data_IF_064499676237
#
_entry.id   IF_064499676237
#
_cell.length_a   1.000
_cell.length_b   1.000
_cell.length_c   1.000
_cell.angle_alpha   90.00
_cell.angle_beta   90.00
_cell.angle_gamma   90.00
#
_symmetry.space_group_name_H-M   'P 1'
#
loop_
_entity.id
_entity.type
_entity.pdbx_description
1 polymer ?
#
# COMPACT_ATOMS: atom_id res chain seq x y z
N UNK A 1 -26.60 0.00 -20.04
CA UNK A 1 -25.43 0.25 -19.27
C UNK A 1 -25.93 1.76 -18.38
N UNK A 2 -26.07 1.51 -17.08
CA UNK A 2 -26.46 3.17 -16.51
C UNK A 2 -25.28 3.99 -16.13
N UNK A 3 -25.53 5.02 -15.93
CA UNK A 3 -24.31 5.85 -15.13
C UNK A 3 -23.60 5.36 -13.96
N UNK A 4 -24.79 5.12 -13.42
CA UNK A 4 -23.90 3.86 -11.86
C UNK A 4 -22.99 2.72 -12.37
N UNK A 5 -23.39 2.07 -13.42
CA UNK A 5 -22.57 1.07 -13.46
C UNK A 5 -21.53 1.01 -13.97
N UNK A 6 -21.41 2.44 -14.61
CA UNK A 6 -19.83 2.83 -14.84
C UNK A 6 -18.65 3.38 -14.06
N UNK A 7 -19.67 4.36 -13.05
CA UNK A 7 -18.82 4.99 -11.82
C UNK A 7 -18.48 3.77 -10.95
N UNK A 8 -19.23 3.02 -10.89
CA UNK A 8 -18.88 1.42 -9.95
C UNK A 8 -17.40 0.64 -10.33
N UNK A 9 -17.82 0.27 -11.96
CA UNK A 9 -16.60 -0.37 -12.58
C UNK A 9 -15.39 0.91 -12.69
N UNK A 10 -15.59 2.32 -12.82
CA UNK A 10 -14.57 2.94 -12.48
C UNK A 10 -13.48 2.67 -11.17
N UNK A 11 -14.55 3.04 -10.40
CA UNK A 11 -13.74 3.08 -8.69
C UNK A 11 -13.18 1.32 -8.21
N UNK A 12 -13.56 0.12 -9.18
CA UNK A 12 -13.17 -1.16 -8.73
C UNK A 12 -11.57 -0.97 -10.04
N UNK A 13 -11.63 -0.39 -10.59
CA UNK A 13 -10.09 -0.31 -11.65
C UNK A 13 -9.57 0.52 -10.96
N UNK A 14 -9.84 1.82 -9.96
CA UNK A 14 -8.98 2.04 -9.15
C UNK A 14 -8.47 1.74 -7.94
N UNK A 15 -8.96 1.08 -7.60
CA UNK A 15 -8.85 -0.24 -6.48
C UNK A 15 -7.51 -1.07 -6.55
N UNK A 16 -7.64 -1.79 -8.01
CA UNK A 16 -7.07 -2.60 -8.43
C UNK A 16 -5.90 -1.69 -8.58
N UNK A 17 -5.77 -0.89 -9.14
CA UNK A 17 -4.81 0.14 -9.77
C UNK A 17 -3.81 0.21 -8.27
N UNK A 18 -4.22 0.97 -7.17
CA UNK A 18 -4.14 1.54 -5.91
C UNK A 18 -3.37 -0.15 -5.01
N UNK A 19 -3.75 -1.40 -5.33
CA UNK A 19 -3.46 -2.65 -5.33
C UNK A 19 -1.79 -2.51 -5.69
N UNK A 20 -2.38 -2.83 -6.98
CA UNK A 20 -0.52 -2.92 -7.33
C UNK A 20 0.55 -2.19 -7.31
N UNK A 21 -0.09 -0.76 -7.10
CA UNK A 21 1.12 0.60 -6.36
C UNK A 21 1.64 -0.11 -5.20
N UNK A 22 0.49 -0.69 -4.22
CA UNK A 22 0.95 -1.03 -3.09
C UNK A 22 1.83 -2.10 -3.22
N UNK A 23 1.89 -3.20 -4.21
CA UNK A 23 2.33 -3.97 -3.84
C UNK A 23 4.00 -3.84 -5.02
N UNK A 24 4.29 -2.67 -5.87
CA UNK A 24 5.12 -2.56 -6.30
C UNK A 24 6.05 -1.72 -5.22
N UNK A 25 5.24 -0.48 -4.40
CA UNK A 25 5.85 -0.13 -2.91
C UNK A 25 6.65 -1.18 -1.90
N UNK A 26 6.10 -1.89 -1.80
CA UNK A 26 6.39 -3.31 -1.12
C UNK A 26 7.86 -3.53 -2.09
N UNK A 27 8.04 -4.03 -3.31
CA UNK A 27 9.36 -4.71 -3.77
C UNK A 27 10.05 -3.56 -3.74
N UNK A 28 10.05 -2.56 -4.03
CA UNK A 28 11.38 -1.40 -4.15
C UNK A 28 11.49 -1.11 -2.33
N UNK A 29 11.14 -1.50 -1.98
CA UNK A 29 11.35 -1.34 -0.38
C UNK A 29 12.50 -2.45 0.09
N UNK A 30 11.81 -3.60 -0.45
CA UNK A 30 12.84 -4.88 -0.15
C UNK A 30 14.02 -4.98 -1.01
N UNK A 31 14.04 -4.30 -2.05
CA UNK A 31 15.16 -3.96 -3.38
C UNK A 31 16.04 -3.06 -1.99
N UNK A 32 15.67 -1.99 -1.70
CA UNK A 32 16.26 -1.15 -1.05
C UNK A 32 16.59 -1.81 0.02
N UNK A 33 16.15 -2.04 0.89
CA UNK A 33 16.51 -2.96 2.15
C UNK A 33 17.96 -4.16 1.83
N UNK A 34 17.78 -4.84 0.44
CA UNK A 34 18.93 -5.63 0.21
C UNK A 34 20.09 -5.24 -0.12
N UNK A 35 19.91 -4.02 -0.90
CA UNK A 35 21.59 -3.00 -1.29
C UNK A 35 21.82 -2.56 0.11
N UNK A 36 20.82 -1.44 1.03
CA UNK A 36 21.40 -0.93 2.13
C UNK A 36 21.92 -1.84 3.76
N UNK A 37 21.22 -2.90 3.14
CA UNK A 37 21.62 -3.45 4.75
C UNK A 37 23.06 -3.88 4.66
N UNK A 38 23.53 -4.34 3.64
CA UNK A 38 25.08 -4.64 3.91
C UNK A 38 25.87 -4.10 4.46
N UNK A 39 25.43 -2.46 4.45
CA UNK A 39 26.88 -1.56 4.42
C UNK A 39 25.95 -0.91 5.40
N UNK A 40 25.24 -1.09 6.18
CA UNK A 40 24.55 -0.98 7.82
C UNK A 40 26.03 -0.82 8.97
N UNK A 41 27.30 -2.33 8.47
CA UNK A 41 28.22 -2.04 9.56
C UNK A 41 28.83 -0.75 9.55
N UNK A 42 29.11 -0.31 8.06
CA UNK A 42 29.97 0.78 8.51
C UNK A 42 29.50 2.25 8.39
N UNK A 43 28.08 2.11 9.48
CA UNK A 43 27.17 3.47 9.20
C UNK A 43 27.56 3.37 11.09
N UNK A 44 27.46 4.92 11.68
CA UNK A 44 27.54 5.22 13.09
C UNK A 44 26.18 4.83 13.55
N UNK A 45 26.09 4.48 14.47
CA UNK A 45 25.07 4.12 15.33
C UNK A 45 23.57 4.88 15.46
N UNK A 46 23.66 6.09 15.32
CA UNK A 46 22.59 7.08 15.29
C UNK A 46 21.76 6.93 13.98
N UNK A 47 22.82 6.68 12.71
CA UNK A 47 22.12 6.29 11.32
C UNK A 47 21.58 5.15 11.29
N UNK A 48 22.18 4.16 12.00
CA UNK A 48 21.41 2.65 12.14
C UNK A 48 19.90 2.71 12.59
N UNK A 49 20.15 3.28 13.80
CA UNK A 49 18.80 3.68 14.74
C UNK A 49 17.93 4.59 13.73
N UNK A 50 17.97 5.23 12.79
CA UNK A 50 16.94 5.86 12.16
C UNK A 50 16.49 5.43 11.24
N UNK A 51 17.31 4.82 10.57
CA UNK A 51 17.56 3.56 9.80
C UNK A 51 16.13 3.00 9.89
N UNK A 52 16.12 2.22 10.82
CA UNK A 52 15.92 1.17 11.59
C UNK A 52 13.85 1.12 12.20
N UNK A 53 14.17 2.82 12.27
CA UNK A 53 13.20 3.53 12.91
C UNK A 53 12.05 3.58 11.70
N UNK A 54 12.65 4.08 10.67
CA UNK A 54 12.41 4.46 8.91
C UNK A 54 11.61 3.32 8.66
N UNK A 55 12.72 2.09 8.41
CA UNK A 55 12.32 0.62 8.45
C UNK A 55 10.89 0.18 8.92
N UNK A 56 10.73 0.22 10.02
CA UNK A 56 9.67 0.15 10.94
C UNK A 56 8.20 0.94 10.73
N UNK A 57 8.44 2.22 10.82
CA UNK A 57 7.65 2.79 9.99
C UNK A 57 6.72 2.96 8.98
N UNK A 58 7.52 2.62 7.89
CA UNK A 58 6.84 2.53 6.66
C UNK A 58 6.42 0.59 6.43
N UNK A 59 7.00 -0.61 6.78
CA UNK A 59 6.27 -1.67 7.17
C UNK A 59 5.27 -1.22 7.77
N UNK A 60 4.88 -0.34 8.62
CA UNK A 60 3.59 -0.78 9.54
C UNK A 60 2.35 -0.16 8.17
N UNK A 61 3.11 1.04 7.64
CA UNK A 61 2.33 1.70 6.50
C UNK A 61 1.71 0.85 5.60
N UNK A 62 2.39 0.07 4.76
CA UNK A 62 2.61 -0.68 3.64
C UNK A 62 1.60 -2.22 4.45
N UNK A 63 2.01 -2.51 5.77
CA UNK A 63 1.20 -3.78 6.13
C UNK A 63 -0.64 -3.44 6.41
N UNK A 64 -0.41 -2.08 6.43
CA UNK A 64 -2.22 -1.46 6.83
C UNK A 64 -2.90 -1.67 5.68
N UNK A 65 -2.21 -1.09 4.24
CA UNK A 65 -2.62 -0.75 3.13
C UNK A 65 -3.27 -1.71 2.15
N UNK A 66 -3.55 -2.90 2.34
CA UNK A 66 -4.33 -4.13 1.86
C UNK A 66 -5.41 -3.64 2.47
N UNK A 67 -5.47 -4.30 3.75
CA UNK A 67 -6.72 -3.96 4.66
C UNK A 67 -7.39 -2.78 4.61
N UNK A 68 -7.23 -1.61 4.29
CA UNK A 68 -7.50 -0.28 3.56
C UNK A 68 -8.39 -0.25 2.10
N UNK A 69 -7.97 -1.14 1.40
CA UNK A 69 -8.25 -1.60 0.03
C UNK A 69 -9.38 -2.61 0.04
N UNK A 70 -9.58 -3.28 1.16
CA UNK A 70 -10.59 -4.16 1.18
C UNK A 70 -11.17 -3.85 1.91
N UNK A 71 -11.66 -3.35 2.84
CA UNK A 71 -12.77 -2.32 2.77
C UNK A 71 -12.97 -1.21 2.03
N UNK A 72 -12.59 -0.42 1.46
CA UNK A 72 -12.78 0.61 0.40
C UNK A 72 -13.93 -0.42 -0.49
N UNK A 73 -13.38 -1.69 -0.92
CA UNK A 73 -14.22 -2.50 -1.82
C UNK A 73 -15.09 -2.83 -1.33
N UNK A 74 -15.48 -3.17 0.10
CA UNK A 74 -16.45 -3.56 0.74
C UNK A 74 -17.08 -2.50 0.83
N UNK A 75 -17.05 -1.05 0.89
CA UNK A 75 -17.69 0.41 1.00
C UNK A 75 -18.41 0.61 -0.23
N UNK A 76 -17.45 0.36 -1.39
CA UNK A 76 -17.87 0.68 -2.93
C UNK A 76 -19.07 -0.59 -3.22
N UNK A 77 -18.71 -1.61 -3.09
CA UNK A 77 -19.68 -3.09 -3.06
C UNK A 77 -20.82 -2.45 -2.12
N UNK A 78 -21.27 -2.31 -0.90
CA UNK A 78 -22.35 -1.70 -0.47
C UNK A 78 -23.16 -0.65 -1.12
N UNK A 79 -22.52 0.48 -1.88
CA UNK A 79 -23.25 1.61 -2.47
C UNK A 79 -23.97 1.29 -3.61
N UNK A 80 -22.99 -0.17 -4.46
CA UNK A 80 -23.64 -0.07 -5.60
C UNK A 80 -24.89 -1.59 -5.04
N UNK A 81 -25.10 -2.14 -4.43
CA UNK A 81 -26.10 -2.97 -4.32
C UNK A 81 -27.35 -1.68 -2.71
N UNK A 82 -26.80 -0.89 -2.29
CA UNK A 82 -27.55 -0.24 -1.38
C UNK A 82 -28.49 1.09 -1.82
N UNK A 83 -28.26 1.58 -2.80
CA UNK A 83 -29.04 2.40 -3.41
C UNK A 83 -30.07 2.06 -4.19
N UNK A 84 -31.19 1.89 -3.35
CA UNK A 84 -32.74 1.71 -4.17
C UNK A 84 -32.95 3.58 -4.70
#
# INVERSE_FOLDING_TARGET
>A
MTRRELEFGFADLVLDRMGAITGELGDLLAELESTVEPELAGWTAEAREEYLRAKRDWGRAAERMPGCLERAREAVGELARGGR
#
